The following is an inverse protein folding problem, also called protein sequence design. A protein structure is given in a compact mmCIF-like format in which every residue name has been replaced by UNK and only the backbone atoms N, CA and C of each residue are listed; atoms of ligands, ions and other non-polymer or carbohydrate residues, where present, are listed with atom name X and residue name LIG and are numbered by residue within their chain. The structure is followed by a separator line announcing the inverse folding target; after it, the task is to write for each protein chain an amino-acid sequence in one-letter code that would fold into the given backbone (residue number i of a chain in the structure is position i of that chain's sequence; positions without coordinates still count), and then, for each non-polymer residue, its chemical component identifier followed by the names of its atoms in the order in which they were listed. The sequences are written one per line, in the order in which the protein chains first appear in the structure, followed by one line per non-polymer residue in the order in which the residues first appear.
data_IF_848302299271
#
_entry.id   IF_848302299271
#
_cell.length_a   1.000
_cell.length_b   1.000
_cell.length_c   1.000
_cell.angle_alpha   90.00
_cell.angle_beta   90.00
_cell.angle_gamma   90.00
#
_symmetry.space_group_name_H-M   'P 1'
#
loop_
_entity.id
_entity.type
_entity.pdbx_description
1 polymer ?
#
# COMPACT_ATOMS: atom_id res chain seq x y z
N UNK A 1 6.19 12.25 21.10
CA UNK A 1 5.18 14.01 20.58
C UNK A 1 4.72 14.82 21.85
N UNK A 2 4.50 14.58 23.23
CA UNK A 2 3.96 15.39 23.62
C UNK A 2 4.63 15.70 24.51
N UNK A 3 5.84 14.96 24.82
CA UNK A 3 7.14 15.54 25.51
C UNK A 3 7.89 16.62 24.95
N UNK A 4 8.05 16.42 23.49
CA UNK A 4 8.38 17.79 22.57
C UNK A 4 8.14 19.04 22.60
N UNK A 5 6.62 19.02 22.69
CA UNK A 5 5.54 19.91 22.57
C UNK A 5 5.51 20.42 24.12
N UNK A 6 5.73 19.66 25.02
CA UNK A 6 5.60 20.31 26.69
C UNK A 6 7.13 20.95 26.73
N UNK A 7 8.13 20.52 26.27
CA UNK A 7 9.86 20.90 26.94
C UNK A 7 9.47 21.91 25.58
N UNK A 8 9.26 22.28 24.97
CA UNK A 8 9.28 23.43 23.37
C UNK A 8 8.28 24.50 24.47
N UNK A 9 7.41 24.15 24.69
CA UNK A 9 6.28 25.33 25.49
C UNK A 9 6.78 25.81 26.86
N UNK A 10 7.37 24.71 27.96
CA UNK A 10 8.10 25.10 28.78
C UNK A 10 9.44 26.16 28.55
N UNK A 11 10.18 25.19 27.76
CA UNK A 11 11.69 26.46 27.26
C UNK A 11 10.71 27.61 26.85
N UNK A 12 10.20 27.75 25.93
CA UNK A 12 9.92 29.29 25.47
C UNK A 12 9.04 29.80 26.04
N UNK A 13 8.43 29.51 27.39
CA UNK A 13 8.17 30.39 28.85
C UNK A 13 9.25 30.78 29.53
N UNK A 14 9.99 30.03 29.50
CA UNK A 14 11.33 30.46 29.89
C UNK A 14 12.33 31.49 29.05
N UNK A 15 12.24 31.61 27.98
CA UNK A 15 12.97 32.50 26.90
C UNK A 15 12.53 33.44 27.35
N UNK A 16 11.22 33.43 27.11
CA UNK A 16 10.09 34.54 26.87
C UNK A 16 10.37 35.45 28.64
N UNK A 17 10.32 34.98 29.42
CA UNK A 17 10.53 35.42 30.94
C UNK A 17 12.28 35.92 31.07
N UNK A 18 12.93 35.10 30.77
CA UNK A 18 14.81 35.80 30.89
C UNK A 18 14.78 36.56 29.89
N UNK A 19 14.02 37.46 28.68
CA UNK A 19 14.32 37.91 27.93
C UNK A 19 14.10 39.71 28.81
N UNK A 20 13.22 39.57 29.10
CA UNK A 20 13.15 41.13 30.27
C UNK A 20 14.04 41.23 30.89
N UNK A 21 14.59 40.17 31.38
CA UNK A 21 15.66 40.29 32.67
C UNK A 21 16.83 40.52 31.82
N UNK A 22 17.26 39.76 30.83
CA UNK A 22 18.15 40.11 30.05
C UNK A 22 18.01 41.70 29.65
N UNK A 23 16.92 42.34 29.19
CA UNK A 23 17.68 44.02 28.91
C UNK A 23 17.57 44.30 29.93
N UNK A 24 16.85 44.26 31.24
CA UNK A 24 17.45 45.00 32.89
C UNK A 24 18.39 45.02 32.96
N UNK A 25 19.04 43.66 33.09
CA UNK A 25 20.30 43.62 33.52
C UNK A 25 21.55 44.80 32.18
N UNK A 26 21.32 44.41 31.40
CA UNK A 26 22.60 45.11 30.20
C UNK A 26 22.04 46.69 30.24
N UNK A 27 20.64 47.05 30.73
CA UNK A 27 20.21 48.37 30.74
C UNK A 27 20.83 49.08 32.35
N UNK A 28 21.43 48.30 33.18
CA UNK A 28 21.65 48.73 34.87
C UNK A 28 23.15 48.13 35.25
N UNK A 29 23.84 49.29 35.14
CA UNK A 29 25.25 48.67 35.20
C UNK A 29 25.58 48.04 37.13
N UNK A 30 24.60 48.56 37.55
CA UNK A 30 24.71 48.01 39.25
C UNK A 30 24.29 45.98 39.14
N UNK A 31 24.25 45.88 38.07
CA UNK A 31 23.33 44.33 37.83
C UNK A 31 24.37 43.67 37.08
N UNK A 32 25.25 44.38 36.53
CA UNK A 32 26.30 43.49 35.46
C UNK A 32 26.70 41.86 36.15
N UNK A 33 26.75 41.80 37.20
CA UNK A 33 27.31 40.99 37.96
C UNK A 33 26.43 39.74 37.44
N UNK A 34 25.15 39.85 37.23
CA UNK A 34 23.84 38.56 37.25
C UNK A 34 23.60 38.45 35.72
N UNK A 35 24.57 38.92 34.47
CA UNK A 35 24.89 38.97 33.59
C UNK A 35 24.50 37.67 32.84
N UNK A 36 26.44 36.99 33.63
CA UNK A 36 26.72 35.39 33.21
C UNK A 36 25.62 34.17 33.58
N UNK A 37 24.84 34.45 34.63
CA UNK A 37 23.42 33.48 34.88
C UNK A 37 22.69 33.40 33.73
N UNK A 38 22.06 34.76 34.05
CA UNK A 38 21.04 35.18 32.95
C UNK A 38 21.11 34.55 31.73
N UNK A 39 22.50 34.36 30.99
CA UNK A 39 22.71 34.26 30.16
C UNK A 39 23.02 32.88 29.63
N UNK A 40 23.49 31.90 30.78
CA UNK A 40 23.34 30.88 30.24
C UNK A 40 22.00 30.14 30.46
N UNK A 41 21.03 30.45 31.65
CA UNK A 41 19.98 29.87 31.69
C UNK A 41 18.85 30.47 29.88
N UNK A 42 18.87 31.46 29.38
CA UNK A 42 18.65 31.92 28.08
C UNK A 42 19.40 30.85 27.04
N UNK A 43 20.79 30.81 27.30
CA UNK A 43 21.21 29.81 26.09
C UNK A 43 20.45 28.65 26.10
N UNK A 44 20.10 27.86 27.70
CA UNK A 44 19.81 26.59 27.59
C UNK A 44 18.24 26.46 27.05
N UNK A 45 17.44 27.68 27.55
CA UNK A 45 15.85 27.73 27.13
C UNK A 45 15.90 27.57 25.39
N UNK A 46 16.81 28.21 24.64
CA UNK A 46 16.65 27.94 23.69
C UNK A 46 17.27 27.24 22.82
N UNK A 47 18.50 26.79 23.62
CA UNK A 47 19.29 24.96 23.12
C UNK A 47 17.89 24.23 23.22
N UNK A 48 17.17 24.29 24.25
CA UNK A 48 16.03 23.50 24.16
C UNK A 48 14.69 23.17 23.31
N UNK A 49 14.57 24.67 23.22
CA UNK A 49 13.69 24.98 22.14
C UNK A 49 13.42 23.95 20.91
N UNK A 50 15.21 24.45 20.56
CA UNK A 50 15.51 23.91 18.75
C UNK A 50 15.99 22.54 18.69
N UNK A 51 16.98 22.29 19.57
CA UNK A 51 16.55 20.62 19.74
C UNK A 51 15.49 19.73 19.85
N UNK A 52 14.37 20.26 20.62
CA UNK A 52 13.53 19.38 20.92
C UNK A 52 12.26 20.03 19.48
N UNK A 53 12.98 21.16 18.67
CA UNK A 53 11.85 21.44 17.83
C UNK A 53 12.41 20.37 16.91
N UNK A 54 13.64 20.19 16.20
CA UNK A 54 14.22 19.33 15.57
C UNK A 54 13.93 18.21 15.55
N UNK A 55 13.95 17.69 16.75
CA UNK A 55 13.26 16.36 17.05
C UNK A 55 11.96 16.08 16.76
N UNK A 56 11.42 17.28 16.89
CA UNK A 56 9.41 17.04 16.57
C UNK A 56 9.52 17.11 15.19
N UNK A 57 9.88 17.90 14.55
CA UNK A 57 9.94 17.83 13.08
C UNK A 57 10.16 16.40 12.50
N UNK A 58 11.76 16.16 12.87
CA UNK A 58 11.95 14.27 12.69
C UNK A 58 10.88 13.56 13.08
N UNK A 59 10.03 13.42 13.65
CA UNK A 59 9.46 12.50 14.26
C UNK A 59 8.08 12.39 14.18
N UNK A 60 7.75 14.03 13.63
CA UNK A 60 6.42 14.07 12.74
C UNK A 60 6.84 13.62 11.26
N UNK A 61 7.31 13.97 10.55
CA UNK A 61 8.08 13.32 9.16
C UNK A 61 7.92 12.03 9.20
N UNK A 62 8.74 11.35 9.94
CA UNK A 62 8.90 9.79 10.04
C UNK A 62 6.94 8.98 10.05
N UNK A 63 6.75 9.44 11.12
CA UNK A 63 5.56 9.72 11.57
C UNK A 63 4.31 9.50 10.34
N UNK A 64 4.48 10.41 9.46
CA UNK A 64 3.65 10.93 8.68
C UNK A 64 3.92 9.74 7.46
N UNK A 65 5.18 9.37 6.80
CA UNK A 65 5.55 8.52 6.08
C UNK A 65 4.75 7.42 6.51
N UNK A 66 4.72 6.77 7.72
CA UNK A 66 4.06 5.62 8.06
C UNK A 66 2.39 5.95 7.91
N UNK A 67 2.20 6.74 8.13
CA UNK A 67 0.72 6.80 8.12
C UNK A 67 0.42 6.95 6.89
N UNK A 68 1.01 7.35 5.52
CA UNK A 68 0.58 7.26 4.25
C UNK A 68 1.19 5.69 3.99
N UNK A 69 2.07 5.26 4.27
CA UNK A 69 2.18 3.21 3.65
C UNK A 69 0.96 2.98 4.52
N UNK A 70 0.70 3.07 5.61
CA UNK A 70 -0.83 2.89 6.12
C UNK A 70 -2.17 2.45 5.58
N UNK A 71 -2.40 3.85 5.30
CA UNK A 71 -3.54 4.20 4.42
C UNK A 71 -3.52 3.76 3.48
N UNK A 72 -2.48 3.69 2.29
CA UNK A 72 -2.03 2.77 1.62
C UNK A 72 -2.60 1.67 0.96
N UNK A 73 -2.14 0.28 2.14
CA UNK A 73 -2.59 -0.64 2.57
C UNK A 73 -3.93 -0.80 2.94
N UNK A 74 -4.64 0.40 3.02
CA UNK A 74 -5.89 0.02 4.06
C UNK A 74 -6.81 0.18 3.02
N UNK A 75 -6.37 1.38 2.02
CA UNK A 75 -7.16 1.85 0.91
C UNK A 75 -7.45 0.32 0.04
N UNK A 76 -6.28 -0.04 -0.20
CA UNK A 76 -6.12 -1.56 -1.01
C UNK A 76 -6.64 -2.48 -0.80
N UNK A 77 -6.80 -2.82 0.69
CA UNK A 77 -7.46 -4.03 1.53
C UNK A 77 -9.00 -3.72 1.18
N UNK A 78 -9.61 -2.70 1.11
CA UNK A 78 -11.13 -2.32 0.76
C UNK A 78 -11.59 -2.19 -0.45
N UNK A 79 -10.94 -2.23 -1.08
CA UNK A 79 -11.15 -2.65 -2.76
C UNK A 79 -12.07 -3.48 -2.82
N UNK A 80 -13.04 -3.46 -3.47
CA UNK A 80 -13.92 -4.72 -3.77
C UNK A 80 -13.78 -5.96 -5.28
N UNK A 81 -14.10 -6.80 -4.83
CA UNK A 81 -13.39 -7.96 -6.05
C UNK A 81 -14.92 -8.68 -5.84
N UNK A 82 -15.04 -8.87 -7.05
CA UNK A 82 -16.36 -10.17 -7.38
C UNK A 82 -15.44 -11.71 -7.77
N UNK A 83 -16.09 -12.71 -6.77
CA UNK A 83 -15.61 -13.95 -6.75
C UNK A 83 -16.30 -14.69 -8.17
N UNK A 84 -17.76 -14.12 -7.66
CA UNK A 84 -18.95 -15.33 -8.02
C UNK A 84 -19.97 -14.02 -8.47
N UNK A 85 -20.70 -14.53 -9.29
CA UNK A 85 -22.17 -13.72 -9.60
C UNK A 85 -23.03 -12.92 -8.46
N UNK A 86 -22.74 -14.15 -7.73
CA UNK A 86 -23.59 -13.65 -6.16
C UNK A 86 -22.26 -13.06 -5.22
N UNK A 87 -21.29 -13.25 -5.08
CA UNK A 87 -20.01 -12.76 -4.09
C UNK A 87 -19.45 -12.13 -4.09
N UNK A 88 -18.86 -10.54 -3.58
CA UNK A 88 -18.65 -9.77 -3.73
C UNK A 88 -17.42 -9.82 -2.19
N UNK A 89 -16.25 -9.73 -2.29
CA UNK A 89 -15.34 -9.69 -0.82
C UNK A 89 -14.42 -8.26 -0.99
N UNK A 90 -14.04 -8.04 -0.34
CA UNK A 90 -13.05 -7.43 -0.10
C UNK A 90 -11.65 -7.76 -0.39
N UNK A 91 -10.26 -7.30 -1.00
CA UNK A 91 -9.02 -7.82 -0.88
C UNK A 91 -8.57 -7.76 0.41
N UNK A 92 -8.83 -7.15 1.52
CA UNK A 92 -8.78 -7.98 3.06
C UNK A 92 -9.44 -9.15 3.36
N UNK A 93 -10.55 -9.97 2.75
CA UNK A 93 -11.03 -11.14 2.82
C UNK A 93 -9.82 -12.07 2.32
N UNK A 94 -9.05 -12.21 1.76
CA UNK A 94 -7.90 -13.13 1.15
C UNK A 94 -7.13 -12.89 2.02
N UNK A 95 -6.67 -12.13 3.09
CA UNK A 95 -5.43 -11.43 3.49
C UNK A 95 -5.56 -13.52 4.59
N UNK A 96 -4.46 -14.37 4.43
CA UNK A 96 -4.21 -15.65 5.19
C UNK A 96 -4.59 -16.70 4.32
N UNK A 97 -5.34 -16.51 3.17
CA UNK A 97 -6.22 -17.15 2.53
C UNK A 97 -5.45 -17.24 0.84
N UNK A 98 -5.04 -16.43 0.67
CA UNK A 98 -4.58 -16.06 -1.15
C UNK A 98 -3.74 -15.31 -1.16
N UNK A 99 -2.72 -14.94 -2.24
CA UNK A 99 -1.74 -14.16 -2.49
C UNK A 99 -2.14 -13.51 -4.07
N UNK A 100 -2.59 -12.13 -3.98
CA UNK A 100 -3.38 -11.62 -5.02
C UNK A 100 -1.93 -10.28 -6.09
N UNK A 101 -2.46 -10.87 -7.48
CA UNK A 101 -1.78 -10.02 -8.20
C UNK A 101 -2.26 -9.14 -9.23
N UNK A 102 -2.29 -8.26 -9.31
CA UNK A 102 -3.16 -7.15 -10.01
C UNK A 102 -2.11 -6.78 -11.50
N UNK A 103 -2.90 -6.97 -12.57
CA UNK A 103 -2.59 -6.61 -13.73
C UNK A 103 -3.25 -5.23 -14.17
N UNK A 104 -2.52 -4.19 -14.13
CA UNK A 104 -3.16 -2.56 -14.65
C UNK A 104 -2.41 -2.35 -15.86
N UNK A 105 -3.34 -2.34 -17.15
CA UNK A 105 -2.78 -1.74 -18.16
C UNK A 105 -3.92 -2.09 -19.62
N UNK A 106 -3.64 -1.98 -20.89
CA UNK A 106 -4.36 -2.40 -21.99
C UNK A 106 -4.87 -3.99 -22.09
N UNK A 107 -5.76 -4.25 -22.44
CA UNK A 107 -6.46 -5.31 -22.60
C UNK A 107 -5.40 -6.53 -23.30
N UNK A 108 -4.78 -5.70 -24.30
CA UNK A 108 -3.82 -6.59 -24.84
C UNK A 108 -2.40 -7.27 -24.09
N UNK A 109 -2.31 -6.39 -23.51
CA UNK A 109 -1.30 -6.25 -22.51
C UNK A 109 -1.70 -7.66 -21.29
N UNK A 110 -3.16 -7.40 -20.90
CA UNK A 110 -3.62 -8.41 -20.21
C UNK A 110 -3.89 -9.71 -20.91
N UNK A 111 -4.03 -9.73 -21.68
CA UNK A 111 -4.26 -10.84 -22.50
C UNK A 111 -2.84 -11.90 -22.97
N UNK A 112 -2.00 -11.26 -22.99
CA UNK A 112 -0.33 -11.55 -23.12
C UNK A 112 0.52 -12.02 -22.10
N UNK A 113 -0.39 -11.28 -21.06
CA UNK A 113 0.52 -11.59 -19.43
C UNK A 113 -0.36 -12.95 -18.86
N UNK A 114 -1.42 -13.38 -19.25
CA UNK A 114 -2.30 -14.36 -18.74
C UNK A 114 -1.77 -15.67 -20.02
N UNK A 115 -1.51 -15.01 -21.41
CA UNK A 115 -0.23 -15.99 -21.93
C UNK A 115 0.89 -16.75 -21.57
N UNK A 116 1.89 -15.84 -21.12
CA UNK A 116 2.90 -16.42 -20.23
C UNK A 116 2.59 -17.10 -19.21
N UNK A 117 1.82 -16.52 -18.50
CA UNK A 117 1.56 -17.51 -17.34
C UNK A 117 0.82 -19.34 -17.55
N UNK A 118 0.60 -19.62 -18.74
CA UNK A 118 0.08 -20.45 -18.62
C UNK A 118 0.87 -21.74 -18.17
N UNK A 119 2.08 -21.90 -18.69
CA UNK A 119 3.19 -23.25 -18.13
C UNK A 119 3.18 -23.26 -16.88
N UNK A 120 2.88 -22.31 -16.08
CA UNK A 120 3.03 -22.05 -14.63
C UNK A 120 1.82 -21.70 -13.91
N UNK A 121 0.39 -21.97 -14.72
CA UNK A 121 -0.55 -21.96 -13.96
C UNK A 121 -1.55 -23.16 -13.14
N UNK A 122 -0.25 -24.28 -12.36
CA UNK A 122 -0.79 -25.24 -11.89
C UNK A 122 0.29 -25.03 -10.51
N UNK A 123 1.03 -24.49 -10.45
CA UNK A 123 2.26 -24.03 -9.71
C UNK A 123 1.74 -23.18 -9.18
N UNK A 124 1.30 -21.98 -9.57
CA UNK A 124 0.70 -20.66 -9.22
C UNK A 124 -0.58 -20.92 -8.44
N UNK A 125 -1.23 -22.28 -8.91
CA UNK A 125 -2.71 -22.24 -7.77
C UNK A 125 -1.98 -22.92 -6.58
N UNK A 126 -1.25 -24.28 -6.97
CA UNK A 126 -0.64 -24.42 -5.62
C UNK A 126 -0.19 -23.63 -4.53
N UNK A 127 0.09 -22.91 -5.05
CA UNK A 127 0.65 -21.19 -4.08
C UNK A 127 -0.89 -20.43 -3.78
N UNK A 128 -1.77 -20.93 -4.06
CA UNK A 128 -2.99 -19.87 -4.20
C UNK A 128 -2.67 -18.29 -4.73
N UNK A 129 -2.10 -18.13 -5.40
CA UNK A 129 -2.02 -17.28 -6.37
C UNK A 129 -3.39 -16.82 -7.12
N UNK A 130 -4.09 -15.27 -6.85
CA UNK A 130 -5.00 -14.67 -7.41
C UNK A 130 -4.68 -13.75 -8.90
N UNK A 131 -4.94 -13.61 -10.08
CA UNK A 131 -4.77 -12.65 -10.75
C UNK A 131 -6.13 -11.47 -10.95
N UNK A 132 -6.12 -10.29 -10.48
CA UNK A 132 -7.26 -9.54 -10.75
C UNK A 132 -6.34 -8.64 -11.92
N UNK A 133 -7.32 -8.64 -13.29
CA UNK A 133 -6.96 -8.16 -14.56
C UNK A 133 -7.82 -6.80 -14.16
N UNK A 134 -6.98 -5.60 -14.50
CA UNK A 134 -7.97 -4.50 -14.79
C UNK A 134 -7.59 -3.30 -15.72
N UNK A 135 -8.70 -3.52 -17.24
CA UNK A 135 -8.10 -2.67 -18.27
C UNK A 135 -8.44 -1.13 -17.96
N UNK A 136 -7.48 -0.42 -18.50
CA UNK A 136 -7.09 0.91 -18.46
C UNK A 136 -7.87 1.53 -19.67
N UNK A 137 -8.23 0.87 -20.48
CA UNK A 137 -8.14 1.25 -22.23
C UNK A 137 -9.91 1.55 -22.69
N UNK A 138 -10.51 0.89 -20.99
CA UNK A 138 -11.83 0.83 -21.07
C UNK A 138 -12.55 -0.14 -22.36
N UNK A 139 -11.76 -1.22 -22.83
CA UNK A 139 -12.12 -2.27 -23.69
C UNK A 139 -12.57 -3.49 -23.07
N UNK A 140 -13.59 -4.01 -23.30
CA UNK A 140 -14.44 -5.31 -22.16
C UNK A 140 -13.28 -6.22 -22.59
N UNK A 141 -12.52 -6.45 -21.34
CA UNK A 141 -11.75 -7.61 -21.18
C UNK A 141 -12.12 -8.67 -21.42
N UNK A 142 -12.18 -8.97 -22.95
CA UNK A 142 -13.02 -10.56 -23.34
C UNK A 142 -11.97 -11.38 -23.13
N UNK A 143 -12.44 -12.06 -21.84
CA UNK A 143 -10.79 -12.90 -21.56
C UNK A 143 -12.18 -14.44 -20.83
N UNK A 144 -13.29 -14.78 -21.59
CA UNK A 144 -14.61 -15.34 -21.52
C UNK A 144 -14.26 -15.41 -22.60
N UNK A 145 -13.67 -17.00 -23.27
CA UNK A 145 -14.14 -17.27 -24.51
C UNK A 145 -15.79 -17.67 -24.51
N UNK A 146 -16.06 -16.96 -25.57
CA UNK A 146 -17.65 -17.14 -26.42
C UNK A 146 -18.30 -18.82 -25.25
N UNK A 147 -19.52 -18.85 -25.10
CA UNK A 147 -20.31 -19.78 -24.74
C UNK A 147 -20.99 -20.46 -25.94
N UNK A 148 -19.67 -21.04 -26.76
CA UNK A 148 -20.25 -21.69 -27.99
C UNK A 148 -19.53 -22.72 -27.96
N UNK A 149 -20.17 -24.20 -27.34
CA UNK A 149 -20.37 -25.58 -27.66
C UNK A 149 -19.61 -26.15 -26.22
N UNK A 150 -20.40 -27.20 -26.13
CA UNK A 150 -20.36 -28.34 -24.68
C UNK A 150 -19.28 -29.06 -24.48
N UNK A 151 -17.96 -27.96 -24.65
CA UNK A 151 -17.02 -28.50 -24.07
C UNK A 151 -15.86 -27.38 -23.58
N UNK A 152 -16.07 -26.90 -22.12
CA UNK A 152 -15.27 -26.26 -21.64
C UNK A 152 -14.18 -27.05 -21.31
N UNK A 153 -12.98 -26.45 -21.81
CA UNK A 153 -12.08 -27.72 -21.74
C UNK A 153 -11.59 -27.38 -19.92
N UNK A 154 -10.84 -28.47 -20.02
CA UNK A 154 -9.99 -28.22 -18.09
C UNK A 154 -9.43 -27.32 -17.58
N UNK A 155 -8.80 -26.59 -18.93
CA UNK A 155 -7.72 -25.33 -19.18
C UNK A 155 -8.62 -24.20 -19.12
N UNK A 156 -10.24 -23.96 -19.21
CA UNK A 156 -11.12 -23.21 -18.89
C UNK A 156 -11.28 -23.09 -17.68
N UNK A 157 -11.75 -23.83 -17.08
CA UNK A 157 -12.22 -24.11 -15.82
C UNK A 157 -11.19 -24.04 -14.94
N UNK A 158 -9.89 -24.72 -15.34
CA UNK A 158 -8.59 -23.81 -14.22
C UNK A 158 -8.68 -22.29 -14.00
N UNK A 159 -8.79 -21.80 -15.51
CA UNK A 159 -8.48 -20.27 -15.56
C UNK A 159 -9.82 -19.48 -15.06
N UNK A 160 -10.64 -19.87 -14.93
CA UNK A 160 -12.09 -19.15 -13.71
C UNK A 160 -11.75 -19.04 -12.32
N UNK A 161 -10.88 -20.18 -12.07
CA UNK A 161 -10.87 -20.78 -10.57
C UNK A 161 -9.65 -19.23 -9.96
N UNK A 162 -8.85 -19.62 -10.76
CA UNK A 162 -7.84 -17.76 -9.99
C UNK A 162 -7.75 -16.68 -11.08
N UNK A 163 -8.72 -16.09 -11.48
CA UNK A 163 -9.08 -15.17 -11.43
C UNK A 163 -10.26 -14.38 -10.89
N UNK A 164 -10.32 -12.97 -10.67
CA UNK A 164 -11.13 -11.97 -10.08
C UNK A 164 -11.62 -10.64 -10.49
N UNK A 165 -12.31 -10.83 -10.43
CA UNK A 165 -13.34 -9.41 -11.39
C UNK A 165 -13.57 -8.25 -10.43
N UNK A 166 -12.72 -6.90 -10.72
CA UNK A 166 -12.53 -6.03 -9.86
C UNK A 166 -14.11 -5.46 -9.50
N UNK A 167 -14.34 -4.93 -8.69
CA UNK A 167 -15.81 -4.12 -8.97
C UNK A 167 -15.76 -2.58 -8.16
N UNK A 168 -16.39 -1.93 -8.56
CA UNK A 168 -16.21 -0.50 -8.90
C UNK A 168 -14.73 0.01 -9.28
N UNK A 169 -14.64 0.24 -10.85
CA UNK A 169 -13.82 0.30 -11.46
C UNK A 169 -13.04 1.52 -11.15
N UNK A 170 -14.32 2.77 -10.93
CA UNK A 170 -13.39 3.87 -11.09
C UNK A 170 -12.59 4.01 -8.82
N UNK A 171 -12.84 3.00 -8.37
CA UNK A 171 -11.77 3.06 -7.15
C UNK A 171 -10.71 2.71 -7.13
N UNK A 172 -10.59 1.54 -8.18
CA UNK A 172 -9.64 0.55 -8.43
C UNK A 172 -8.64 1.56 -9.43
N UNK A 173 -9.17 2.48 -10.55
CA UNK A 173 -8.65 3.08 -11.24
C UNK A 173 -7.81 4.14 -10.35
N UNK A 174 -8.62 5.15 -9.72
CA UNK A 174 -8.53 5.70 -9.05
C UNK A 174 -6.68 5.48 -7.98
N UNK A 175 -7.39 4.36 -7.08
CA UNK A 175 -5.95 3.61 -6.44
C UNK A 175 -5.08 3.63 -7.34
N UNK A 176 -5.10 2.83 -8.53
CA UNK A 176 -3.65 2.59 -9.39
C UNK A 176 -3.00 3.92 -9.96
N UNK A 177 -3.90 4.83 -10.41
CA UNK A 177 -3.48 5.95 -10.78
C UNK A 177 -2.39 6.64 -9.42
N UNK A 178 -2.93 6.33 -7.95
CA UNK A 178 -2.07 7.27 -7.11
C UNK A 178 -0.87 6.14 -6.77
N UNK A 179 -1.06 5.09 -7.18
CA UNK A 179 0.44 4.64 -6.94
C UNK A 179 1.26 4.39 -8.12
N UNK A 180 0.76 4.91 -9.11
CA UNK A 180 1.72 4.86 -10.73
C UNK A 180 2.30 6.37 -10.43
N UNK A 181 1.57 7.63 -9.99
CA UNK A 181 2.09 9.18 -9.63
C UNK A 181 3.25 8.72 -8.69
N UNK A 182 2.82 7.62 -7.31
CA UNK A 182 3.74 7.75 -6.48
C UNK A 182 5.18 6.68 -6.39
N UNK A 183 5.19 6.24 -7.89
CA UNK A 183 6.05 5.67 -8.31
C UNK A 183 6.97 6.07 -9.26
N UNK A 184 6.40 7.66 -9.61
CA UNK A 184 6.90 8.31 -11.07
C UNK A 184 6.98 7.33 -12.21
N UNK A 185 5.63 6.75 -12.28
CA UNK A 185 5.74 5.23 -13.70
C UNK A 185 4.73 6.39 -14.49
N UNK A 186 4.60 6.53 -15.62
CA UNK A 186 4.04 7.22 -16.68
C UNK A 186 2.14 6.37 -16.63
N UNK A 187 1.26 7.32 -16.89
CA UNK A 187 -0.30 7.00 -16.50
C UNK A 187 -0.72 5.80 -17.61
N UNK A 188 -0.15 5.89 -18.67
CA UNK A 188 -0.44 4.74 -19.57
C UNK A 188 0.56 3.27 -19.36
N UNK A 189 1.53 3.38 -18.93
CA UNK A 189 2.13 2.27 -18.46
C UNK A 189 1.80 0.92 -17.98
N UNK A 190 1.75 -0.53 -18.73
CA UNK A 190 1.45 -1.06 -18.27
C UNK A 190 1.89 -1.27 -16.78
N UNK A 191 1.14 -2.27 -15.38
CA UNK A 191 1.86 -2.62 -14.41
C UNK A 191 1.41 -3.69 -13.95
N UNK A 192 2.46 -4.35 -12.66
CA UNK A 192 1.82 -5.81 -12.38
C UNK A 192 2.28 -4.98 -10.81
N UNK A 193 1.18 -5.52 -10.31
CA UNK A 193 1.22 -5.32 -8.60
C UNK A 193 1.35 -7.33 -7.93
N UNK A 194 2.15 -7.52 -7.27
CA UNK A 194 1.79 -8.72 -6.52
C UNK A 194 1.79 -8.89 -4.90
N UNK A 195 1.06 -9.26 -4.18
CA UNK A 195 1.06 -9.29 -2.58
C UNK A 195 1.11 -10.48 -2.26
N UNK A 196 1.57 -10.17 -0.95
CA UNK A 196 2.01 -11.34 0.12
C UNK A 196 0.84 -11.94 0.49
N UNK A 197 0.59 -12.64 1.42
CA UNK A 197 -0.49 -13.65 1.79
C UNK A 197 -1.30 -12.76 3.37
N UNK A 198 -0.58 -11.50 4.08
CA UNK A 198 -0.88 -10.85 4.49
C UNK A 198 -1.75 -9.00 4.10
N UNK A 199 -1.64 -9.51 3.07
CA UNK A 199 -1.94 -8.49 1.95
C UNK A 199 -1.22 -7.26 1.77
N UNK A 200 0.42 -7.23 2.00
CA UNK A 200 1.20 -6.24 1.70
C UNK A 200 1.84 -6.35 0.39
N UNK A 201 1.86 -5.28 -0.39
CA UNK A 201 2.56 -5.44 -1.38
C UNK A 201 3.93 -5.85 -1.58
N UNK A 202 4.34 -6.95 -1.77
CA UNK A 202 5.43 -7.98 -2.08
C UNK A 202 6.66 -7.37 -3.32
N UNK A 203 5.59 -7.04 -4.65
CA UNK A 203 6.89 -6.61 -5.26
C UNK A 203 5.74 -6.02 -6.56
N UNK A 204 5.98 -5.08 -7.62
CA UNK A 204 5.29 -3.89 -8.23
C UNK A 204 6.86 -3.80 -9.52
N UNK A 205 6.11 -3.53 -10.61
CA UNK A 205 6.82 -3.19 -12.12
C UNK A 205 6.23 -3.25 -12.85
N UNK A 206 6.84 -2.51 -13.80
CA UNK A 206 6.56 -1.91 -15.42
C UNK A 206 6.25 -2.88 -15.81
N UNK A 207 5.12 -3.62 -16.64
CA UNK A 207 5.05 -4.74 -17.82
C UNK A 207 4.98 -5.93 -16.88
N UNK A 208 5.04 -7.29 -17.73
CA UNK A 208 4.52 -8.58 -16.82
C UNK A 208 4.81 -9.16 -15.87
N UNK A 209 4.59 -9.64 -14.33
CA UNK A 209 4.92 -10.16 -13.42
C UNK A 209 5.56 -11.46 -14.07
N UNK A 210 7.00 -11.98 -12.79
CA UNK A 210 7.50 -12.62 -13.30
C UNK A 210 7.54 -14.05 -12.83
N UNK A 211 6.43 -14.51 -13.27
CA UNK A 211 5.40 -15.67 -12.93
C UNK A 211 6.17 -17.23 -12.40
N UNK A 212 7.38 -17.01 -13.19
CA UNK A 212 8.24 -18.11 -12.57
C UNK A 212 8.96 -17.90 -11.31
N UNK A 213 9.13 -16.89 -10.89
CA UNK A 213 9.64 -16.29 -9.70
C UNK A 213 8.87 -16.97 -8.75
N UNK A 214 7.63 -16.68 -9.29
CA UNK A 214 6.72 -16.69 -7.92
C UNK A 214 6.07 -18.54 -7.94
N UNK A 215 6.15 -19.28 -8.85
CA UNK A 215 6.66 -20.95 -8.74
C UNK A 215 7.69 -20.99 -7.86
N UNK A 216 8.93 -20.45 -8.00
CA UNK A 216 10.35 -20.67 -7.99
C UNK A 216 10.17 -20.19 -6.00
N UNK A 217 9.72 -19.05 -5.90
CA UNK A 217 10.29 -18.38 -4.32
C UNK A 217 9.09 -18.89 -3.40
N UNK A 218 7.40 -18.91 -3.97
CA UNK A 218 6.75 -18.84 -2.85
C UNK A 218 6.47 -20.21 -2.27
N UNK A 219 5.82 -20.25 -0.76
CA UNK A 219 5.35 -21.32 -0.48
C UNK A 219 3.83 -21.94 -0.68
N UNK A 220 3.59 -23.29 -1.28
CA UNK A 220 2.58 -23.77 -1.42
C UNK A 220 1.53 -23.50 -0.40
N UNK A 221 0.36 -23.63 -0.84
CA UNK A 221 -1.00 -23.62 0.41
C UNK A 221 -1.73 -24.58 0.49
N UNK A 222 -2.01 -25.12 1.13
CA UNK A 222 -2.83 -26.63 1.23
C UNK A 222 -3.78 -26.05 2.02
N UNK A 223 -4.92 -26.65 1.16
CA UNK A 223 -6.26 -26.92 2.25
C UNK A 223 -6.94 -26.49 1.98
N UNK A 224 -6.52 -24.59 2.47
CA UNK A 224 -7.32 -23.56 2.77
C UNK A 224 -8.27 -22.78 2.30
N UNK A 225 -8.06 -22.55 0.47
CA UNK A 225 -7.96 -21.71 -0.40
C UNK A 225 -9.09 -22.39 -1.39
N UNK A 226 -9.34 -23.64 -1.76
CA UNK A 226 -10.11 -24.30 -2.20
C UNK A 226 -11.69 -24.38 -1.57
N UNK A 227 -11.70 -23.97 -0.27
CA UNK A 227 -13.37 -23.70 0.00
C UNK A 227 -13.61 -21.91 0.24
N UNK A 228 -12.63 -20.90 -0.61
CA UNK A 228 -13.45 -19.88 -0.62
C UNK A 228 -14.25 -19.69 -2.35
N UNK A 229 -13.29 -21.04 -3.34
CA UNK A 229 -13.48 -21.26 -4.63
C UNK A 229 -14.65 -22.61 -4.59
N UNK A 230 -15.37 -22.69 -3.46
CA UNK A 230 -16.08 -24.02 -3.74
C UNK A 230 -17.99 -23.52 -4.40
N UNK A 231 -18.07 -23.24 -5.21
CA UNK A 231 -18.68 -22.36 -5.94
C UNK A 231 -18.44 -22.07 -7.25
N UNK A 232 -17.12 -21.94 -7.75
CA UNK A 232 -16.31 -21.42 -8.53
C UNK A 232 -16.70 -22.74 -10.00
N UNK A 233 -17.12 -23.82 -9.28
CA UNK A 233 -16.20 -25.45 -10.26
C UNK A 233 -18.00 -25.83 -10.44
N UNK A 234 -19.20 -24.56 -10.46
CA UNK A 234 -20.34 -25.12 -11.14
C UNK A 234 -21.06 -25.77 -10.48
N UNK A 235 -20.43 -26.90 -9.10
CA UNK A 235 -21.81 -27.86 -8.95
C UNK A 235 -22.65 -27.09 -7.79
N UNK A 236 -23.99 -27.13 -8.71
CA UNK A 236 -24.69 -26.65 -7.71
C UNK A 236 -25.34 -28.21 -6.49
N UNK A 237 -25.26 -27.64 -5.13
CA UNK A 237 -25.56 -28.63 -3.95
C UNK A 237 -27.26 -28.75 -4.74
#
# INVERSE_FOLDING_TARGET
MFFYVAFIASAGLGTLITIPRLISTLANSSRSSELPDVLIGLGIDVGAVLIFAFLYVRENNAKNVQISRLSREERLSNLKLRVNENKIISVNSLRGIARLVILAGPASFIKESFERSKSFSEGLIERGILVVPFATDGEPLDLDIEESGEEATVTDRKRRLWQLSPVLTSEWAKWIDEQKKLAKVAPDSPVYLSLRMDGRVRGSGVGYPPWNAFVAQLPPVKGIWLGLLDGMDGRVL
#
